data_IF_588481079877
#
_entry.id   IF_588481079877
#
_cell.length_a   1.000
_cell.length_b   1.000
_cell.length_c   1.000
_cell.angle_alpha   90.00
_cell.angle_beta   90.00
_cell.angle_gamma   90.00
#
_symmetry.space_group_name_H-M   'P 1'
#
loop_
_entity.id
_entity.type
_entity.pdbx_description
1 polymer ?
#
# COMPACT_ATOMS: atom_id res chain seq x y z
N UNK A 1 -7.29 -10.32 1.20
CA UNK A 1 -7.79 -9.24 0.19
C UNK A 1 -8.55 -8.89 1.21
N UNK A 2 -9.99 -9.14 1.32
CA UNK A 2 -10.77 -8.37 2.84
C UNK A 2 -10.57 -7.37 3.48
N UNK A 3 -9.58 -7.74 4.11
CA UNK A 3 -8.59 -7.12 4.97
C UNK A 3 -8.12 -5.58 3.94
N UNK A 4 -7.41 -5.94 2.86
CA UNK A 4 -6.88 -4.39 1.98
C UNK A 4 -8.50 -3.69 2.03
N UNK A 5 -9.83 -4.39 1.00
CA UNK A 5 -10.99 -3.59 1.03
C UNK A 5 -11.63 -3.23 2.94
N UNK A 6 -11.41 -3.30 3.55
CA UNK A 6 -11.86 -3.10 4.59
C UNK A 6 -11.21 -1.73 5.53
N UNK A 7 -9.64 -2.08 5.30
CA UNK A 7 -9.01 -0.83 5.24
C UNK A 7 -9.02 0.15 4.43
N UNK A 8 -9.46 0.30 3.06
CA UNK A 8 -9.68 0.93 2.34
C UNK A 8 -10.56 1.54 2.59
N UNK A 9 -11.72 1.37 3.14
CA UNK A 9 -13.11 1.52 3.47
C UNK A 9 -12.65 1.98 4.66
N UNK A 10 -12.18 2.19 5.76
CA UNK A 10 -11.83 2.78 6.72
C UNK A 10 -11.33 4.06 6.52
N UNK A 11 -10.19 4.08 5.75
CA UNK A 11 -9.56 5.41 5.43
C UNK A 11 -10.49 6.32 4.79
N UNK A 12 -11.48 5.76 3.82
CA UNK A 12 -12.05 6.60 2.73
C UNK A 12 -13.06 7.05 3.42
N UNK A 13 -14.11 6.30 4.56
CA UNK A 13 -15.19 6.56 5.01
C UNK A 13 -15.24 6.85 6.49
N UNK A 14 -14.68 6.65 6.83
CA UNK A 14 -14.28 6.73 8.62
C UNK A 14 -13.15 8.41 8.95
N UNK A 15 -12.13 7.94 8.30
CA UNK A 15 -11.01 9.37 8.64
C UNK A 15 -11.06 10.40 7.96
N UNK A 16 -11.22 9.99 6.32
CA UNK A 16 -10.89 11.20 5.54
C UNK A 16 -11.62 11.68 4.73
N UNK A 17 -12.97 10.65 4.80
CA UNK A 17 -14.39 11.41 4.14
C UNK A 17 -14.33 12.31 3.03
N UNK A 18 -13.43 12.15 1.65
CA UNK A 18 -13.26 12.94 0.74
C UNK A 18 -14.44 13.13 0.13
N UNK A 19 -14.71 14.29 -0.16
CA UNK A 19 -16.16 15.18 -0.74
C UNK A 19 -15.74 15.09 -2.22
N UNK A 20 -15.14 15.03 -2.93
CA UNK A 20 -14.45 15.12 -4.37
C UNK A 20 -14.33 13.50 -5.39
N UNK A 21 -13.11 13.71 -4.84
CA UNK A 21 -12.49 12.15 -5.03
C UNK A 21 -11.33 11.98 -4.56
N UNK A 22 -11.41 10.74 -5.33
CA UNK A 22 -10.36 9.22 -4.74
C UNK A 22 -9.60 8.99 -5.69
N UNK A 23 -8.15 9.00 -5.49
CA UNK A 23 -7.08 8.51 -6.39
C UNK A 23 -6.78 7.37 -5.52
N UNK A 24 -6.44 6.19 -6.35
CA UNK A 24 -5.58 4.98 -6.19
C UNK A 24 -4.87 4.48 -6.82
N UNK A 25 -3.68 4.74 -6.02
CA UNK A 25 -2.40 4.42 -7.01
C UNK A 25 -1.85 2.81 -6.23
N UNK A 26 -1.66 1.55 -7.13
CA UNK A 26 -0.76 0.59 -7.21
C UNK A 26 0.17 0.89 -7.65
N UNK A 27 1.85 0.34 -7.20
CA UNK A 27 2.56 0.03 -7.86
C UNK A 27 2.67 -0.45 -9.00
N UNK A 28 3.02 0.05 -10.53
CA UNK A 28 3.50 -0.47 -11.49
C UNK A 28 5.03 -0.63 -11.87
N UNK A 29 5.07 -0.87 -12.83
CA UNK A 29 6.64 -1.19 -12.97
C UNK A 29 7.18 -0.40 -13.06
N UNK A 30 8.34 0.04 -12.13
CA UNK A 30 8.95 1.29 -11.97
C UNK A 30 10.29 1.64 -12.90
N UNK A 31 10.73 2.59 -12.46
CA UNK A 31 11.90 3.30 -13.16
C UNK A 31 13.35 2.08 -12.50
N UNK A 32 14.62 1.86 -13.41
CA UNK A 32 15.70 1.80 -13.13
C UNK A 32 16.17 1.67 -12.10
N UNK A 33 16.11 2.96 -11.46
CA UNK A 33 16.74 3.32 -10.39
C UNK A 33 16.46 2.77 -9.41
N UNK A 34 14.86 2.73 -9.07
CA UNK A 34 13.79 2.14 -7.98
C UNK A 34 14.20 0.82 -8.15
N UNK A 35 14.12 -0.20 -9.31
CA UNK A 35 14.25 -1.52 -9.46
C UNK A 35 15.51 -1.88 -8.83
N UNK A 36 16.37 -1.47 -9.07
CA UNK A 36 17.71 -1.66 -8.05
C UNK A 36 17.47 -1.57 -6.92
N UNK A 37 16.83 -0.70 -6.40
CA UNK A 37 16.71 -0.03 -4.87
C UNK A 37 15.79 -1.69 -4.27
N UNK A 38 14.33 -1.68 -4.91
CA UNK A 38 13.86 -2.86 -4.61
C UNK A 38 14.39 -4.26 -4.73
N UNK A 39 15.30 -4.60 -5.60
CA UNK A 39 16.20 -5.60 -5.79
C UNK A 39 16.98 -6.11 -4.46
N UNK A 40 17.74 -4.93 -4.18
CA UNK A 40 18.77 -5.14 -2.92
C UNK A 40 17.94 -5.27 -1.51
N UNK A 41 16.72 -4.48 -1.22
CA UNK A 41 15.75 -5.22 -0.69
C UNK A 41 15.60 -6.21 -0.19
N UNK A 42 15.08 -7.28 -1.21
CA UNK A 42 14.30 -7.77 -1.33
C UNK A 42 15.19 -8.91 -1.13
N UNK A 43 16.50 -9.22 -2.18
CA UNK A 43 17.69 -9.91 -1.72
C UNK A 43 17.97 -10.13 -0.07
N UNK A 44 18.19 -8.57 0.26
CA UNK A 44 18.74 -8.81 1.84
C UNK A 44 17.40 -9.81 2.53
N UNK A 45 16.35 -9.71 2.43
CA UNK A 45 14.91 -9.93 3.41
C UNK A 45 15.21 -11.52 2.99
N UNK A 46 15.48 -11.91 2.14
CA UNK A 46 15.33 -13.26 1.74
C UNK A 46 16.43 -14.09 2.14
N UNK A 47 17.73 -13.82 2.34
CA UNK A 47 18.55 -14.19 2.99
C UNK A 47 19.09 -13.74 4.71
N UNK A 48 18.32 -12.27 5.13
CA UNK A 48 17.93 -12.55 6.44
C UNK A 48 17.00 -13.92 6.47
N UNK A 49 15.53 -13.95 6.45
CA UNK A 49 14.71 -15.19 6.35
C UNK A 49 15.66 -16.72 6.42
N UNK A 50 16.65 -16.90 5.54
CA UNK A 50 17.26 -18.06 5.84
C UNK A 50 18.17 -17.91 6.53
N UNK A 51 18.76 -17.06 7.12
CA UNK A 51 19.55 -17.22 8.43
C UNK A 51 19.13 -17.39 9.56
N UNK A 52 17.95 -16.53 9.88
CA UNK A 52 17.04 -16.81 10.81
C UNK A 52 16.58 -18.50 10.96
N UNK A 53 15.51 -18.58 9.70
CA UNK A 53 15.50 -20.16 9.92
C UNK A 53 16.51 -20.84 10.13
N UNK A 54 17.59 -20.85 9.83
CA UNK A 54 18.55 -21.45 10.27
C UNK A 54 19.16 -21.21 11.74
N UNK A 55 18.92 -21.00 12.13
CA UNK A 55 19.58 -20.42 13.54
C UNK A 55 18.40 -20.65 14.45
N UNK A 56 16.94 -21.05 13.74
CA UNK A 56 15.96 -21.59 14.74
C UNK A 56 16.46 -23.08 14.89
N UNK A 57 16.89 -23.63 13.37
CA UNK A 57 17.01 -25.22 13.31
C UNK A 57 18.22 -25.35 14.66
N UNK A 58 19.27 -24.11 15.00
CA UNK A 58 20.60 -25.02 15.77
C UNK A 58 20.23 -24.37 17.22
N UNK A 59 19.15 -23.76 17.61
CA UNK A 59 18.92 -24.13 18.75
C UNK A 59 18.14 -25.02 19.39
N UNK A 60 19.19 -25.34 20.15
CA UNK A 60 18.66 -26.87 20.84
C UNK A 60 17.07 -26.70 21.89
N UNK A 61 16.57 -27.84 21.18
CA UNK A 61 15.41 -27.78 22.46
C UNK A 61 15.57 -27.85 23.87
N UNK A 62 15.74 -27.02 24.92
CA UNK A 62 16.01 -26.77 26.10
C UNK A 62 14.55 -27.77 26.81
N UNK A 63 14.77 -29.36 26.15
CA UNK A 63 13.73 -30.16 27.00
C UNK A 63 14.21 -30.18 28.61
N UNK A 64 13.32 -29.28 28.89
CA UNK A 64 13.03 -29.17 30.57
C UNK A 64 11.50 -28.95 31.13
N UNK A 65 10.88 -29.33 30.71
CA UNK A 65 9.18 -30.08 31.43
C UNK A 65 8.14 -30.81 30.87
N UNK A 66 7.79 -31.54 31.44
CA UNK A 66 6.55 -32.65 30.71
C UNK A 66 5.73 -32.30 30.34
N UNK A 67 5.16 -31.28 29.54
CA UNK A 67 3.93 -30.73 28.79
C UNK A 67 4.36 -31.64 27.20
N UNK A 68 3.34 -31.92 26.85
CA UNK A 68 3.39 -32.35 25.45
C UNK A 68 3.00 -30.73 24.52
N UNK A 69 4.04 -29.96 24.30
CA UNK A 69 4.14 -28.83 23.39
C UNK A 69 4.21 -29.90 22.27
N UNK A 70 2.33 -30.11 21.50
CA UNK A 70 2.85 -30.45 20.07
C UNK A 70 3.55 -28.69 19.82
N UNK A 71 4.64 -29.40 19.47
CA UNK A 71 5.43 -28.14 17.91
C UNK A 71 4.18 -28.08 16.83
N UNK A 72 3.39 -26.73 17.26
CA UNK A 72 2.73 -26.28 16.09
C UNK A 72 3.42 -25.93 14.48
N UNK A 73 3.95 -26.92 14.29
CA UNK A 73 3.88 -26.79 12.58
C UNK A 73 2.71 -25.90 12.04
N UNK A 74 2.87 -25.13 12.79
CA UNK A 74 2.25 -23.69 11.64
C UNK A 74 3.13 -23.94 10.33
N UNK A 75 2.36 -24.49 9.87
CA UNK A 75 2.87 -24.50 8.40
C UNK A 75 2.27 -22.87 7.85
N UNK A 76 3.13 -22.30 8.55
CA UNK A 76 1.84 -20.81 7.85
C UNK A 76 3.25 -21.22 6.41
N UNK A 77 1.85 -21.49 5.47
CA UNK A 77 2.20 -20.74 4.06
C UNK A 77 2.28 -19.27 3.95
N UNK A 78 3.00 -18.82 4.66
CA UNK A 78 3.11 -17.45 4.82
C UNK A 78 3.47 -17.05 3.93
N UNK A 79 2.35 -15.69 3.73
CA UNK A 79 2.62 -14.42 3.06
C UNK A 79 3.90 -14.12 2.56
N UNK A 80 4.41 -14.48 1.33
CA UNK A 80 5.58 -14.00 0.69
C UNK A 80 5.32 -12.62 0.08
N UNK A 81 5.69 -11.24 0.82
CA UNK A 81 5.59 -10.42 0.22
C UNK A 81 6.18 -9.80 -0.90
N UNK A 82 7.23 -10.78 -1.71
CA UNK A 82 7.63 -10.55 -3.06
C UNK A 82 6.36 -10.64 -3.87
N UNK A 83 5.49 -11.72 -4.17
CA UNK A 83 4.10 -11.11 -4.48
C UNK A 83 3.53 -10.10 -4.90
N UNK A 84 4.12 -9.22 -3.66
CA UNK A 84 3.68 -7.94 -4.21
C UNK A 84 4.05 -7.18 -5.14
N UNK A 85 4.00 -7.40 -6.30
CA UNK A 85 5.16 -6.89 -7.66
C UNK A 85 4.29 -7.09 -9.12
N UNK A 86 4.51 -5.65 -9.51
CA UNK A 86 3.67 -5.95 -11.01
C UNK A 86 4.20 -7.31 -11.49
N UNK A 87 2.99 -8.05 -12.31
CA UNK A 87 3.20 -9.20 -12.94
C UNK A 87 2.74 -10.37 -12.29
N UNK A 88 2.88 -10.10 -10.92
CA UNK A 88 2.08 -11.16 -10.65
C UNK A 88 0.91 -12.11 -10.07
N UNK A 89 0.48 -12.81 -10.37
CA UNK A 89 -0.84 -13.28 -10.06
C UNK A 89 -1.67 -12.84 -9.13
N UNK A 90 -1.22 -12.63 -7.61
CA UNK A 90 -1.51 -12.14 -6.06
C UNK A 90 -1.72 -10.88 -6.71
N UNK A 91 -0.65 -9.64 -6.95
CA UNK A 91 -1.08 -8.33 -6.82
C UNK A 91 -1.75 -8.12 -8.64
N UNK A 92 -2.36 -9.22 -9.75
CA UNK A 92 -3.52 -9.06 -10.18
C UNK A 92 -4.67 -9.26 -9.48
N UNK A 93 -4.96 -9.88 -8.54
CA UNK A 93 -5.74 -10.81 -7.96
C UNK A 93 -6.37 -9.89 -7.28
N UNK A 94 -5.40 -9.27 -6.11
CA UNK A 94 -5.98 -7.95 -5.32
C UNK A 94 -6.43 -6.81 -5.94
N UNK A 95 -6.10 -6.17 -7.26
CA UNK A 95 -6.71 -5.42 -8.29
C UNK A 95 -7.41 -5.36 -8.64
N UNK A 96 -8.04 -6.79 -9.40
CA UNK A 96 -9.24 -7.08 -9.51
C UNK A 96 -10.58 -7.15 -8.32
N UNK A 97 -10.30 -7.26 -6.98
CA UNK A 97 -10.79 -7.23 -5.76
C UNK A 97 -11.08 -6.09 -5.15
N UNK A 98 -10.09 -5.39 -5.66
CA UNK A 98 -10.27 -3.59 -5.13
C UNK A 98 -11.86 -2.92 -6.11
N UNK A 99 -11.46 -3.35 -7.65
CA UNK A 99 -11.99 -2.80 -8.74
C UNK A 99 -13.16 -3.08 -8.55
N UNK A 100 -13.62 -4.53 -7.68
CA UNK A 100 -14.90 -4.77 -7.44
C UNK A 100 -16.07 -4.33 -6.28
N UNK A 101 -14.85 -4.01 -4.75
CA UNK A 101 -15.25 -3.75 -4.06
C UNK A 101 -15.51 -2.14 -4.39
N UNK A 102 -14.67 -1.58 -5.11
CA UNK A 102 -14.77 0.17 -5.77
C UNK A 102 -16.12 0.14 -6.11
N UNK A 103 -16.72 -0.76 -7.06
CA UNK A 103 -18.04 -0.94 -7.93
C UNK A 103 -19.21 -1.35 -6.78
N UNK A 104 -18.75 -2.24 -6.06
CA UNK A 104 -19.78 -2.19 -5.27
C UNK A 104 -20.50 -1.18 -4.09
N UNK A 105 -19.24 -0.44 -3.56
CA UNK A 105 -19.36 0.94 -2.87
C UNK A 105 -20.19 2.29 -3.48
N UNK A 106 -19.39 1.94 -4.75
CA UNK A 106 -20.22 2.99 -5.55
C UNK A 106 -22.02 3.01 -5.71
N UNK A 107 -22.25 1.72 -5.67
CA UNK A 107 -23.68 1.67 -5.80
C UNK A 107 -24.42 1.35 -4.34
N UNK A 108 -23.52 1.17 -3.41
CA UNK A 108 -24.38 0.66 -2.07
C UNK A 108 -24.31 1.51 -0.96
N UNK A 109 -22.88 1.97 -0.98
CA UNK A 109 -22.79 3.16 0.33
C UNK A 109 -22.92 4.75 -0.15
N UNK A 110 -23.91 5.70 0.28
CA UNK A 110 -23.81 6.99 0.17
C UNK A 110 -22.59 7.54 0.47
N UNK A 111 -21.43 7.45 1.05
CA UNK A 111 -19.99 7.96 1.45
C UNK A 111 -19.44 7.93 0.05
N UNK A 112 -20.09 7.23 -0.83
CA UNK A 112 -19.27 6.94 -1.82
C UNK A 112 -19.99 7.46 -3.12
N UNK A 113 -21.17 7.60 -3.07
CA UNK A 113 -22.08 7.80 -4.36
C UNK A 113 -21.55 8.49 -5.12
N UNK A 114 -21.42 9.84 -4.31
CA UNK A 114 -20.59 10.95 -5.29
C UNK A 114 -19.07 11.44 -5.21
N UNK A 115 -18.50 10.24 -4.74
CA UNK A 115 -17.23 10.57 -5.24
C UNK A 115 -16.87 10.00 -6.28
N UNK A 116 -16.12 10.81 -7.41
CA UNK A 116 -15.07 10.37 -8.22
C UNK A 116 -13.67 9.65 -7.96
N UNK A 117 -13.80 8.89 -8.40
CA UNK A 117 -12.47 7.43 -8.28
C UNK A 117 -12.03 7.17 -9.30
N UNK A 118 -10.21 7.40 -9.09
CA UNK A 118 -9.64 7.38 -10.24
C UNK A 118 -9.26 6.00 -10.12
N UNK A 119 -8.90 4.75 -10.27
CA UNK A 119 -7.63 3.89 -10.01
C UNK A 119 -7.20 3.56 -10.73
N UNK A 120 -5.76 3.46 -10.65
CA UNK A 120 -4.65 3.18 -11.17
C UNK A 120 -4.00 2.11 -10.70
N UNK A 121 -4.40 0.72 -11.48
CA UNK A 121 -3.81 -0.27 -11.21
C UNK A 121 -2.15 -0.93 -11.41
N UNK A 122 -1.39 -1.81 -11.02
CA UNK A 122 -0.96 -2.50 -11.57
C UNK A 122 0.01 -2.64 -12.73
N UNK A 123 -0.92 -2.42 -13.63
CA UNK A 123 -0.63 -2.50 -15.07
C UNK A 123 -0.60 -1.07 -15.78
N UNK A 124 -0.66 0.27 -14.96
CA UNK A 124 -0.14 1.17 -15.52
C UNK A 124 1.19 1.69 -14.79
N UNK A 125 2.45 1.88 -15.56
CA UNK A 125 3.42 2.06 -15.17
C UNK A 125 3.57 3.09 -14.01
N UNK A 126 4.79 2.88 -13.62
CA UNK A 126 5.39 3.93 -12.73
C UNK A 126 5.19 3.55 -10.93
N UNK A 127 5.64 4.50 -10.15
CA UNK A 127 5.34 4.24 -8.69
C UNK A 127 4.44 4.58 -7.76
N UNK A 128 3.30 4.46 -7.56
CA UNK A 128 1.94 4.61 -6.78
C UNK A 128 2.12 6.29 -6.43
N UNK A 129 3.04 6.82 -5.75
CA UNK A 129 3.70 7.91 -5.00
C UNK A 129 3.99 8.92 -6.23
N UNK A 130 4.59 8.50 -7.43
CA UNK A 130 4.79 9.54 -8.49
C UNK A 130 3.55 9.31 -9.31
N UNK A 131 3.10 8.21 -9.68
CA UNK A 131 1.38 8.96 -10.22
C UNK A 131 0.20 9.80 -9.51
N UNK A 132 0.10 9.69 -7.77
CA UNK A 132 -0.02 10.83 -7.67
C UNK A 132 0.00 11.98 -7.74
N UNK A 133 1.62 12.20 -8.13
CA UNK A 133 2.08 13.32 -7.88
C UNK A 133 2.08 14.10 -9.47
N UNK A 134 1.83 13.51 -10.10
CA UNK A 134 1.70 13.29 -11.80
C UNK A 134 0.06 13.63 -12.26
N UNK A 135 -0.25 13.22 -11.38
CA UNK A 135 -1.88 13.91 -11.63
C UNK A 135 -2.19 15.15 -10.83
N UNK A 136 -1.67 15.30 -9.31
CA UNK A 136 -1.91 16.48 -8.87
C UNK A 136 -1.40 17.70 -9.43
N UNK A 137 0.16 17.80 -10.73
CA UNK A 137 0.74 18.40 -11.39
C UNK A 137 0.12 18.44 -12.22
N UNK A 138 -1.08 17.41 -13.19
CA UNK A 138 -1.76 17.67 -14.05
C UNK A 138 -2.86 18.47 -13.67
N UNK A 139 -3.45 17.83 -12.91
CA UNK A 139 -4.98 19.00 -12.67
C UNK A 139 -4.03 20.45 -12.30
N UNK A 140 -3.52 20.76 -11.30
CA UNK A 140 -3.01 21.80 -10.72
C UNK A 140 -3.18 22.84 -12.32
N UNK A 141 -2.49 22.42 -13.23
CA UNK A 141 -2.22 22.57 -14.65
C UNK A 141 -3.83 23.25 -15.33
N UNK A 142 -4.61 22.58 -14.89
CA UNK A 142 -5.89 22.86 -15.65
C UNK A 142 -6.30 24.37 -15.31
N UNK A 143 -7.20 24.81 -16.75
CA UNK A 143 -8.14 26.13 -16.62
C UNK A 143 -9.03 25.96 -15.47
N UNK A 144 -9.20 26.68 -14.38
CA UNK A 144 -10.37 26.65 -13.52
C UNK A 144 -9.79 25.65 -12.09
N UNK A 145 -8.77 25.39 -12.18
CA UNK A 145 -8.08 24.60 -11.22
C UNK A 145 -8.46 25.70 -9.75
N UNK A 146 -8.47 24.90 -8.59
CA UNK A 146 -9.00 25.56 -7.23
C UNK A 146 -7.63 25.53 -6.76
N UNK A 147 -7.08 26.94 -6.38
CA UNK A 147 -5.76 26.58 -5.57
C UNK A 147 -5.88 26.73 -4.57
N UNK A 148 -7.22 26.49 -3.85
CA UNK A 148 -7.56 26.06 -2.28
C UNK A 148 -8.40 24.84 -2.18
N UNK A 149 -8.52 24.18 -3.39
CA UNK A 149 -8.69 22.53 -3.01
C UNK A 149 -7.70 21.66 -2.05
N UNK A 150 -8.24 21.17 -1.03
CA UNK A 150 -7.66 20.81 0.34
C UNK A 150 -6.83 18.83 -0.07
N UNK A 151 -6.09 18.72 -0.24
CA UNK A 151 -5.41 17.21 -0.79
C UNK A 151 -4.89 16.74 1.07
N UNK A 152 -5.46 15.21 0.70
CA UNK A 152 -5.04 14.05 1.74
C UNK A 152 -4.24 13.00 1.35
N UNK A 153 -3.11 12.59 1.09
CA UNK A 153 -2.59 11.32 0.87
C UNK A 153 -1.75 11.06 1.90
N UNK A 154 -2.64 9.43 1.62
CA UNK A 154 -2.52 8.66 2.87
C UNK A 154 -1.47 7.56 2.07
N UNK A 155 0.12 7.43 3.11
CA UNK A 155 1.13 6.40 2.80
C UNK A 155 2.03 6.51 4.06
N UNK A 156 2.88 5.54 3.99
CA UNK A 156 3.87 5.38 4.72
C UNK A 156 5.22 5.48 4.96
N UNK A 157 5.13 6.08 3.04
CA UNK A 157 6.96 6.22 2.40
C UNK A 157 7.02 7.27 3.23
N UNK A 158 8.94 7.77 3.59
CA UNK A 158 9.46 9.35 3.83
C UNK A 158 9.23 10.30 2.91
N UNK A 159 9.45 9.80 1.54
CA UNK A 159 9.56 10.39 0.84
C UNK A 159 8.31 11.01 0.00
N UNK A 160 7.53 10.81 0.30
CA UNK A 160 5.69 11.55 0.36
C UNK A 160 5.56 13.19 1.61
N UNK A 161 6.78 13.36 2.43
CA UNK A 161 7.19 14.96 3.35
C UNK A 161 7.03 15.62 1.69
N UNK A 162 8.43 15.05 1.33
CA UNK A 162 9.33 15.64 0.26
C UNK A 162 8.40 15.90 -1.39
N UNK A 163 7.94 15.03 -1.41
CA UNK A 163 7.27 14.96 -2.91
C UNK A 163 5.77 15.91 -2.13
N UNK A 164 5.58 16.04 -1.24
CA UNK A 164 3.72 17.11 -0.56
C UNK A 164 4.69 18.38 -0.72
N UNK A 165 5.61 18.34 -0.54
CA UNK A 165 6.02 19.73 -0.41
C UNK A 165 6.51 20.59 -2.15
N UNK A 166 6.79 19.54 -2.57
CA UNK A 166 7.08 19.98 -4.02
C UNK A 166 6.02 19.55 -4.66
N UNK A 167 5.17 19.79 -4.37
CA UNK A 167 3.46 19.88 -5.21
C UNK A 167 3.47 21.35 -4.87
N UNK A 168 3.93 22.02 -4.28
CA UNK A 168 3.42 23.52 -3.62
C UNK A 168 2.13 23.77 -3.50
N UNK A 169 0.87 22.75 -2.96
CA UNK A 169 -0.41 22.83 -2.74
C UNK A 169 -0.34 23.53 -1.72
N UNK A 170 -1.31 24.54 -0.98
CA UNK A 170 -1.05 25.35 0.08
C UNK A 170 -1.58 24.14 1.44
N UNK A 171 -2.53 23.74 1.03
CA UNK A 171 -3.53 22.34 1.44
C UNK A 171 -3.46 21.17 1.34
N UNK A 172 -2.38 20.15 1.77
CA UNK A 172 -2.44 18.95 1.79
C UNK A 172 -1.51 18.75 3.14
N UNK A 173 -2.61 17.57 3.66
CA UNK A 173 -1.83 17.03 4.63
C UNK A 173 -1.19 15.74 4.60
N UNK A 174 -0.71 14.66 4.94
CA UNK A 174 -0.11 13.20 4.82
C UNK A 174 -0.65 12.44 6.07
N UNK A 175 -1.17 11.47 5.79
CA UNK A 175 -2.07 10.34 6.57
C UNK A 175 -0.88 9.44 6.83
N UNK A 176 -0.75 9.15 7.66
CA UNK A 176 -0.03 7.79 7.79
C UNK A 176 -0.52 7.43 9.40
N UNK A 177 0.05 6.11 9.61
CA UNK A 177 -0.26 4.93 11.29
C UNK A 177 0.70 5.80 11.83
N UNK A 178 0.32 5.67 12.85
CA UNK A 178 1.91 6.23 14.00
C UNK A 178 2.54 4.70 13.91
N UNK A 179 4.11 5.24 14.30
CA UNK A 179 4.78 3.88 14.33
C UNK A 179 5.30 4.59 15.71
N UNK A 180 5.23 3.55 16.51
CA UNK A 180 5.11 3.27 17.71
C UNK A 180 6.62 2.56 18.10
N UNK A 181 7.95 3.26 18.83
CA UNK A 181 9.29 2.72 19.07
C UNK A 181 9.37 2.31 20.22
N UNK A 182 9.35 1.03 20.49
CA UNK A 182 9.95 0.23 21.67
C UNK A 182 11.45 0.32 22.33
#
# INVERSE_FOLDING_TARGET
FQNVCYYLDRIVSDIVQPKQLVFLAIDGVAPRAKLNQQRSRRYRSGSEKEIEMHLMTLQPISINSDESAELSQDENHGFHSNCITPGTPFLYKCSQRILEFIRHKLQTDPKWHDLTIIFSGHDVPGEGEHKIMDFMRHEKNKPGYDPNLRHCIYGQDGDLVMLGLATHEPHLCLLREEVVFD
#
